data_IF_137289511929
#
_entry.id   IF_137289511929
#
_cell.length_a   1.000
_cell.length_b   1.000
_cell.length_c   1.000
_cell.angle_alpha   90.00
_cell.angle_beta   90.00
_cell.angle_gamma   90.00
#
_symmetry.space_group_name_H-M   'P 1'
#
loop_
_entity.id
_entity.type
_entity.pdbx_description
1 polymer ?
#
# COMPACT_ATOMS: atom_id res chain seq x y z
N UNK A 1 14.33 15.41 1.21
CA UNK A 1 14.87 14.80 1.03
C UNK A 1 14.78 13.65 -0.16
N UNK A 2 13.81 12.68 0.05
CA UNK A 2 13.37 12.39 -0.96
C UNK A 2 12.79 12.61 -1.98
N UNK A 3 12.01 13.96 -1.97
CA UNK A 3 11.83 13.92 -3.30
C UNK A 3 12.90 14.88 -4.32
N UNK A 4 13.93 15.36 -3.38
CA UNK A 4 15.03 15.78 -4.77
C UNK A 4 15.86 14.34 -5.01
N UNK A 5 15.81 12.68 -4.45
CA UNK A 5 15.99 11.59 -5.33
C UNK A 5 15.02 11.35 -6.56
N UNK A 6 13.87 11.58 -6.16
CA UNK A 6 12.91 11.39 -7.05
C UNK A 6 12.96 12.30 -8.12
N UNK A 7 13.17 13.64 -8.19
CA UNK A 7 13.18 14.79 -9.19
C UNK A 7 14.48 14.25 -10.22
N UNK A 8 15.07 13.38 -10.05
CA UNK A 8 16.38 12.86 -10.72
C UNK A 8 15.84 12.07 -11.87
N UNK A 9 14.43 11.66 -11.83
CA UNK A 9 13.55 10.69 -12.51
C UNK A 9 12.73 11.01 -13.25
N UNK A 10 12.29 10.42 -14.53
CA UNK A 10 10.76 10.84 -14.97
C UNK A 10 9.96 9.74 -14.93
N UNK A 11 9.07 9.93 -13.27
CA UNK A 11 8.54 9.56 -12.75
C UNK A 11 7.31 9.98 -12.09
N UNK A 12 6.01 9.68 -11.95
CA UNK A 12 4.92 10.22 -11.67
C UNK A 12 4.82 9.72 -10.49
N UNK A 13 5.39 10.54 -9.42
CA UNK A 13 4.92 10.77 -7.94
C UNK A 13 3.85 11.10 -7.34
N UNK A 14 3.15 10.51 -6.05
CA UNK A 14 2.16 10.75 -5.35
C UNK A 14 2.79 11.28 -4.15
N UNK A 15 2.60 12.63 -3.23
CA UNK A 15 2.39 12.86 -1.83
C UNK A 15 1.39 12.72 -1.20
N UNK A 16 1.28 11.65 -0.25
CA UNK A 16 -0.39 11.53 0.23
C UNK A 16 0.05 11.98 1.62
N UNK A 17 -1.31 13.26 1.81
CA UNK A 17 -1.61 13.50 3.36
C UNK A 17 -2.69 13.64 3.72
N UNK A 18 -3.15 13.27 4.40
CA UNK A 18 -4.49 13.31 4.83
C UNK A 18 -5.35 12.53 3.47
N UNK A 19 -6.56 13.19 3.42
CA UNK A 19 -7.11 12.62 1.94
C UNK A 19 -7.22 12.82 0.93
N UNK A 20 -5.97 13.45 0.93
CA UNK A 20 -5.15 14.19 -0.50
C UNK A 20 -4.31 13.65 -1.03
N UNK A 21 -4.00 13.37 -2.42
CA UNK A 21 -2.63 12.89 -3.19
C UNK A 21 -2.20 14.34 -3.86
N UNK A 22 -1.49 15.07 -3.98
CA UNK A 22 -0.84 16.32 -4.07
C UNK A 22 0.54 16.00 -5.39
N UNK A 23 0.49 16.39 -6.51
CA UNK A 23 1.34 16.03 -7.63
C UNK A 23 1.82 17.27 -8.28
N UNK A 24 3.20 17.12 -8.09
CA UNK A 24 3.99 18.45 -8.78
C UNK A 24 3.68 18.55 -10.02
N UNK A 25 3.70 19.26 -10.81
CA UNK A 25 3.44 20.02 -12.23
C UNK A 25 2.21 20.91 -12.87
N UNK A 26 2.76 21.05 -13.86
CA UNK A 26 0.95 21.94 -14.53
C UNK A 26 -0.04 20.95 -14.80
N UNK A 27 -1.54 21.95 -15.21
CA UNK A 27 -2.44 21.16 -14.84
C UNK A 27 -2.37 20.20 -15.66
N UNK A 28 -1.74 20.10 -16.87
CA UNK A 28 -1.72 19.29 -17.99
C UNK A 28 -1.09 17.75 -17.64
N UNK A 29 0.55 17.99 -16.77
CA UNK A 29 0.73 16.68 -16.56
C UNK A 29 0.50 16.91 -15.16
N UNK A 30 -0.35 16.86 -14.38
CA UNK A 30 -1.31 16.16 -12.95
C UNK A 30 -2.00 15.39 -13.78
N UNK A 31 -3.07 16.08 -14.53
CA UNK A 31 -4.22 15.18 -15.63
C UNK A 31 -3.61 13.68 -16.12
N UNK A 32 -2.35 13.92 -17.14
CA UNK A 32 -1.75 12.67 -17.11
C UNK A 32 -1.29 11.83 -16.78
N UNK A 33 -0.40 12.20 -15.43
CA UNK A 33 -0.16 12.08 -14.15
C UNK A 33 -1.76 10.87 -13.77
N UNK A 34 -2.75 11.25 -13.58
CA UNK A 34 -3.74 10.53 -13.11
C UNK A 34 -4.39 9.16 -14.13
N UNK A 35 -4.95 10.20 -15.25
CA UNK A 35 -4.88 8.87 -16.64
C UNK A 35 -3.54 7.52 -16.42
N UNK A 36 -2.39 8.28 -16.11
CA UNK A 36 -1.57 6.62 -15.88
C UNK A 36 -1.54 6.19 -14.93
N UNK A 37 -1.86 6.75 -14.17
CA UNK A 37 -2.00 5.32 -12.89
C UNK A 37 -3.27 4.91 -12.68
N UNK A 38 -4.22 5.24 -13.53
CA UNK A 38 -5.85 4.40 -13.74
C UNK A 38 -5.37 3.21 -14.68
N UNK A 39 -4.49 3.44 -15.87
CA UNK A 39 -4.34 2.42 -16.59
C UNK A 39 -3.12 1.65 -16.07
N UNK A 40 -2.32 1.80 -15.31
CA UNK A 40 -1.51 0.74 -15.07
C UNK A 40 -2.34 -0.14 -13.78
N UNK A 41 -2.91 0.39 -13.42
CA UNK A 41 -3.67 -0.41 -11.97
C UNK A 41 -4.89 -1.06 -12.27
N UNK A 42 -5.86 -0.44 -13.59
CA UNK A 42 -7.28 -1.05 -14.06
C UNK A 42 -7.10 -1.87 -15.40
N UNK A 43 -5.85 -1.61 -16.12
CA UNK A 43 -5.99 -2.40 -17.42
C UNK A 43 -6.74 -1.72 -18.64
N UNK A 44 -7.01 -0.33 -18.33
CA UNK A 44 -8.10 0.35 -19.27
C UNK A 44 -6.85 1.02 -20.22
N UNK A 45 -7.10 0.76 -21.80
CA UNK A 45 -6.24 1.24 -22.60
C UNK A 45 -6.71 2.52 -22.95
N UNK A 46 -7.99 2.54 -23.06
CA UNK A 46 -8.99 3.85 -23.58
C UNK A 46 -9.05 4.67 -22.46
N UNK A 47 -8.64 6.08 -23.05
CA UNK A 47 -8.44 7.52 -22.40
C UNK A 47 -9.52 7.81 -21.79
N UNK A 48 -11.17 8.03 -23.07
CA UNK A 48 -12.30 8.53 -23.34
C UNK A 48 -13.08 7.84 -22.16
N UNK A 49 -12.78 6.62 -21.98
CA UNK A 49 -13.20 5.55 -20.79
C UNK A 49 -12.65 5.59 -19.73
N UNK A 50 -11.25 5.93 -19.37
CA UNK A 50 -10.94 6.49 -17.92
C UNK A 50 -11.84 8.01 -18.03
N UNK A 51 -11.58 8.98 -18.54
CA UNK A 51 -11.88 10.05 -18.17
C UNK A 51 -13.73 9.87 -17.52
N UNK A 52 -14.44 9.29 -18.39
CA UNK A 52 -15.95 9.14 -18.63
C UNK A 52 -15.90 8.14 -16.79
N UNK A 53 -14.53 7.58 -16.31
CA UNK A 53 -15.15 6.30 -14.93
C UNK A 53 -15.57 6.96 -13.71
N UNK A 54 -16.41 6.69 -12.98
CA UNK A 54 -16.17 6.87 -11.93
C UNK A 54 -14.96 7.03 -11.00
N UNK A 55 -13.83 6.32 -11.25
CA UNK A 55 -12.88 6.18 -10.50
C UNK A 55 -11.65 7.04 -10.96
N UNK A 56 -11.81 7.31 -11.93
CA UNK A 56 -11.39 8.72 -12.55
C UNK A 56 -11.60 10.10 -11.87
N UNK A 57 -13.07 9.77 -11.83
CA UNK A 57 -13.57 11.25 -11.02
C UNK A 57 -13.09 11.46 -9.65
N UNK A 58 -13.30 10.36 -8.84
CA UNK A 58 -12.59 9.78 -7.44
C UNK A 58 -11.63 10.52 -7.36
N UNK A 59 -10.81 10.14 -7.98
CA UNK A 59 -9.22 10.11 -8.06
C UNK A 59 -8.84 11.64 -8.52
N UNK A 60 -9.54 12.23 -9.32
CA UNK A 60 -9.30 13.52 -9.63
C UNK A 60 -9.90 14.50 -8.20
N UNK A 61 -11.11 14.41 -7.89
CA UNK A 61 -11.04 15.02 -6.62
C UNK A 61 -10.69 15.07 -5.26
N UNK A 62 -10.13 13.88 -5.21
CA UNK A 62 -8.74 13.46 -4.47
C UNK A 62 -7.65 14.12 -4.57
N UNK A 63 -7.29 14.83 -5.71
CA UNK A 63 -5.88 14.80 -6.35
C UNK A 63 -5.48 16.29 -6.51
N UNK A 64 -4.68 17.15 -5.68
CA UNK A 64 -4.06 18.47 -5.58
C UNK A 64 -2.81 18.72 -6.22
N UNK A 65 -3.04 19.58 -6.88
CA UNK A 65 -1.70 20.35 -7.98
C UNK A 65 -1.01 21.28 -6.73
N UNK A 66 0.37 21.30 -7.09
CA UNK A 66 1.11 22.15 -6.19
C UNK A 66 2.56 21.89 -7.69
N UNK A 67 3.48 23.59 -7.01
CA UNK A 67 4.16 23.76 -7.99
C UNK A 67 5.38 23.12 -7.69
N UNK A 68 5.56 22.73 -6.15
CA UNK A 68 6.68 22.13 -5.61
C UNK A 68 6.52 21.37 -4.75
N UNK A 69 7.19 20.54 -4.07
CA UNK A 69 6.78 19.93 -2.93
C UNK A 69 7.33 20.74 -1.58
N UNK A 70 8.12 21.60 -1.39
CA UNK A 70 8.33 22.30 -0.43
C UNK A 70 7.22 23.59 -0.63
N UNK A 71 6.03 23.48 -1.04
CA UNK A 71 4.86 24.27 -0.98
C UNK A 71 4.05 23.25 0.58
N UNK A 72 4.44 22.23 0.69
CA UNK A 72 3.62 21.25 1.59
C UNK A 72 4.26 21.63 2.88
N UNK A 73 5.55 21.72 3.15
CA UNK A 73 6.29 22.18 4.10
C UNK A 73 5.85 23.86 4.67
N UNK A 74 5.65 24.51 3.66
CA UNK A 74 5.56 25.66 4.30
C UNK A 74 4.15 25.88 4.68
N UNK A 75 3.23 25.08 4.02
CA UNK A 75 1.25 24.93 4.72
C UNK A 75 1.85 24.40 6.15
N UNK A 76 2.81 23.19 6.41
CA UNK A 76 2.65 22.80 7.69
C UNK A 76 1.69 21.23 7.10
N UNK A 77 1.86 21.29 5.95
CA UNK A 77 1.19 19.84 5.10
C UNK A 77 1.81 18.15 6.17
N UNK A 78 1.91 17.75 6.59
CA UNK A 78 2.41 16.38 6.98
C UNK A 78 2.41 15.21 5.70
N UNK A 79 3.45 14.68 4.82
CA UNK A 79 3.70 13.82 4.14
C UNK A 79 3.40 12.63 4.81
N UNK A 80 2.03 11.55 4.80
CA UNK A 80 1.95 10.05 5.77
C UNK A 80 2.97 9.12 4.61
N UNK A 81 2.76 9.50 3.40
CA UNK A 81 3.57 8.26 2.53
C UNK A 81 3.38 9.15 1.14
N UNK A 82 4.94 8.42 0.21
CA UNK A 82 5.16 8.78 -0.92
C UNK A 82 5.70 7.72 -1.85
N UNK A 83 4.03 8.04 -2.83
CA UNK A 83 3.35 6.42 -3.51
C UNK A 83 4.27 6.92 -5.13
N UNK A 84 5.10 5.92 -5.60
CA UNK A 84 5.26 6.05 -7.28
C UNK A 84 4.94 5.04 -7.78
N UNK A 85 4.94 5.27 -9.30
CA UNK A 85 4.80 4.03 -10.30
C UNK A 85 5.10 4.59 -11.54
N UNK A 86 5.46 2.93 -12.48
CA UNK A 86 5.34 3.48 -13.57
C UNK A 86 5.69 2.24 -14.23
N UNK A 87 5.97 2.07 -15.35
CA UNK A 87 5.75 0.80 -16.65
C UNK A 87 7.34 0.42 -16.31
N UNK A 88 8.20 1.14 -15.86
CA UNK A 88 9.56 0.88 -16.20
C UNK A 88 10.37 0.62 -14.88
N UNK A 89 10.26 -1.10 -14.91
CA UNK A 89 10.72 -1.77 -13.98
C UNK A 89 12.14 -1.76 -13.61
N UNK A 90 13.11 -1.29 -14.31
CA UNK A 90 14.39 -1.32 -14.16
C UNK A 90 15.12 0.30 -13.14
N UNK A 91 14.21 1.05 -13.83
CA UNK A 91 14.02 2.51 -13.23
C UNK A 91 13.56 2.33 -12.18
N UNK A 92 12.49 1.40 -12.05
CA UNK A 92 11.59 1.73 -10.52
C UNK A 92 12.89 1.00 -9.38
N UNK A 93 13.35 -0.57 -9.88
CA UNK A 93 14.45 -1.10 -9.29
C UNK A 93 15.60 -0.14 -8.74
N UNK A 94 16.43 0.59 -9.53
CA UNK A 94 17.14 1.75 -9.41
C UNK A 94 16.69 2.85 -8.08
N UNK A 95 15.66 3.18 -8.33
CA UNK A 95 14.80 4.47 -7.19
C UNK A 95 14.77 3.47 -6.33
N UNK A 96 14.08 2.32 -5.83
CA UNK A 96 13.77 1.06 -4.47
C UNK A 96 15.60 1.09 -3.83
N UNK A 97 16.97 0.48 -4.62
CA UNK A 97 17.68 0.51 -4.29
C UNK A 97 18.48 1.84 -3.47
N UNK A 98 18.24 2.96 -3.99
CA UNK A 98 18.94 4.18 -3.72
C UNK A 98 17.64 4.51 -2.40
N UNK A 99 17.09 4.62 -2.48
CA UNK A 99 15.83 4.72 -1.11
C UNK A 99 16.21 3.86 -0.23
N UNK A 100 16.38 2.62 -0.01
CA UNK A 100 16.65 1.76 0.81
C UNK A 100 17.90 1.96 1.57
N UNK A 101 19.13 3.00 1.05
CA UNK A 101 20.21 2.85 1.60
C UNK A 101 19.98 4.09 2.56
N UNK A 102 18.70 4.91 2.79
CA UNK A 102 18.47 5.53 4.17
C UNK A 102 17.72 4.83 4.88
N UNK A 103 18.32 4.47 6.24
CA UNK A 103 17.73 3.65 7.36
C UNK A 103 16.49 4.00 8.02
N UNK A 104 16.53 5.74 7.58
CA UNK A 104 15.12 5.86 8.59
C UNK A 104 13.90 6.12 7.33
N UNK A 105 14.14 4.78 6.44
CA UNK A 105 12.74 4.92 5.07
C UNK A 105 12.29 3.10 5.23
N UNK A 106 11.31 3.29 5.23
CA UNK A 106 10.60 2.12 4.92
C UNK A 106 9.71 1.85 3.47
N UNK A 107 10.20 1.10 2.80
CA UNK A 107 10.09 1.20 1.00
C UNK A 107 9.56 0.11 0.53
N UNK A 108 8.71 -0.45 0.40
CA UNK A 108 7.48 -1.89 0.09
C UNK A 108 6.53 -1.21 -1.50
N UNK A 109 6.04 -2.65 -1.70
CA UNK A 109 5.35 -2.40 -2.76
C UNK A 109 4.26 -2.85 -2.45
N UNK A 110 3.08 -2.86 -3.19
CA UNK A 110 1.72 -3.60 -3.54
C UNK A 110 1.63 -4.35 -4.60
N UNK A 111 2.31 -3.54 -5.44
CA UNK A 111 2.39 -3.90 -6.85
C UNK A 111 3.67 -4.25 -7.29
N UNK A 112 3.59 -4.61 -8.80
CA UNK A 112 4.88 -5.18 -9.28
C UNK A 112 5.85 -3.80 -10.06
N UNK A 113 4.80 -2.89 -9.97
CA UNK A 113 5.05 -1.59 -10.88
C UNK A 113 5.30 -0.21 -10.28
N UNK A 114 4.89 -0.72 -8.85
CA UNK A 114 5.08 0.76 -7.51
C UNK A 114 6.12 0.55 -6.34
N UNK A 115 6.35 1.92 -6.23
CA UNK A 115 6.72 1.80 -4.39
C UNK A 115 6.32 2.45 -3.55
N UNK A 116 6.17 2.10 -2.50
CA UNK A 116 5.42 2.64 -1.09
C UNK A 116 6.79 2.83 -0.23
N UNK A 117 6.60 4.44 0.11
CA UNK A 117 7.78 5.26 0.90
C UNK A 117 6.90 6.17 2.06
N UNK A 118 7.74 5.41 3.36
CA UNK A 118 7.09 5.83 4.47
C UNK A 118 8.36 6.26 5.20
N UNK A 119 7.95 7.13 6.40
CA UNK A 119 9.29 6.82 7.38
C UNK A 119 9.40 4.96 8.32
N UNK A 120 10.25 4.74 8.62
CA UNK A 120 10.89 3.84 9.33
C UNK A 120 9.44 3.60 10.78
N UNK A 121 8.96 2.73 10.74
CA UNK A 121 7.99 2.31 11.93
C UNK A 121 6.64 2.72 11.81
N UNK A 122 6.13 3.60 11.16
CA UNK A 122 4.99 3.99 10.10
C UNK A 122 4.51 2.58 9.20
N UNK A 123 5.18 1.73 8.90
CA UNK A 123 4.91 0.03 8.46
C UNK A 123 3.22 -0.37 9.23
N UNK A 124 2.86 -1.05 9.00
CA UNK A 124 1.51 -2.35 9.23
C UNK A 124 1.81 -2.71 9.86
N UNK A 125 2.78 -3.25 10.44
CA UNK A 125 3.06 -3.84 11.73
C UNK A 125 3.22 -2.95 13.38
N UNK A 126 4.17 -2.45 12.72
CA UNK A 126 4.20 -1.45 14.01
C UNK A 126 2.75 -0.74 14.39
N UNK A 127 1.98 -0.22 13.29
CA UNK A 127 1.16 0.28 13.51
C UNK A 127 -0.34 -0.34 14.20
N UNK A 128 -0.37 -0.98 13.70
CA UNK A 128 -1.03 -2.66 14.49
C UNK A 128 -0.72 -2.78 15.84
N UNK A 129 0.28 -3.15 16.05
CA UNK A 129 0.80 -2.77 17.43
C UNK A 129 0.54 -2.25 18.38
N UNK A 130 0.98 -0.41 17.87
CA UNK A 130 0.01 0.73 18.93
C UNK A 130 -1.01 0.69 18.57
N UNK A 131 -1.79 0.36 17.80
CA UNK A 131 -3.49 0.12 18.02
C UNK A 131 -3.86 -0.52 18.91
N UNK A 132 -3.37 -1.96 18.72
CA UNK A 132 -4.15 -2.70 19.79
C UNK A 132 -3.42 -2.84 21.66
N UNK A 133 -2.73 -2.33 21.36
CA UNK A 133 -1.78 -2.03 22.75
C UNK A 133 -2.95 -0.94 23.54
N UNK A 134 -2.93 0.08 22.32
CA UNK A 134 -4.26 1.58 22.95
C UNK A 134 -5.53 0.60 23.02
N UNK A 135 -5.66 -0.51 22.81
CA UNK A 135 -6.95 -0.92 22.94
C UNK A 135 -6.83 -2.12 24.40
N UNK A 136 -5.85 -2.24 24.88
CA UNK A 136 -5.43 -2.71 26.20
C UNK A 136 -5.59 -4.36 25.50
N UNK A 137 -5.31 -5.03 24.55
CA UNK A 137 -5.05 -6.36 23.71
C UNK A 137 -3.50 -7.00 23.28
N UNK A 138 -3.34 -7.82 23.65
CA UNK A 138 -1.48 -8.74 23.30
C UNK A 138 -1.46 -8.81 21.93
N UNK A 139 -0.81 -9.76 21.44
CA UNK A 139 -0.15 -9.49 20.09
C UNK A 139 -0.47 -11.22 19.71
N UNK A 140 -1.16 -11.74 21.10
CA UNK A 140 -1.68 -13.28 20.90
C UNK A 140 -2.91 -13.46 20.19
N UNK A 141 -3.05 -12.34 20.66
CA UNK A 141 -4.86 -12.23 20.73
C UNK A 141 -5.33 -12.07 18.92
N UNK A 142 -4.35 -11.63 18.15
CA UNK A 142 -4.98 -10.57 17.01
C UNK A 142 -4.46 -11.50 16.03
N UNK A 143 -5.42 -11.62 14.65
CA UNK A 143 -4.89 -12.12 13.96
C UNK A 143 -4.89 -11.36 12.26
N UNK A 144 -3.88 -11.34 12.05
CA UNK A 144 -3.62 -10.37 10.07
C UNK A 144 -3.56 -11.03 9.38
N UNK A 145 -3.66 -10.81 8.08
CA UNK A 145 -3.89 -11.04 7.06
C UNK A 145 -3.14 -10.51 6.01
N UNK A 146 -2.39 -10.83 4.75
CA UNK A 146 -1.65 -10.00 4.17
C UNK A 146 -1.31 -10.80 2.72
N UNK A 147 -0.49 -10.56 1.51
CA UNK A 147 -0.81 -10.51 0.04
C UNK A 147 0.28 -10.30 -0.17
N UNK A 148 0.85 -8.79 0.07
CA UNK A 148 1.80 -7.83 -0.71
C UNK A 148 3.33 -8.32 0.05
N UNK A 149 4.24 -7.20 -0.41
CA UNK A 149 5.49 -7.20 0.35
C UNK A 149 5.37 -6.04 1.02
N UNK A 150 4.04 -4.95 1.43
CA UNK A 150 3.90 -3.79 1.85
C UNK A 150 3.07 -4.70 3.24
N UNK A 151 2.65 -5.72 3.55
CA UNK A 151 2.16 -6.50 4.43
C UNK A 151 3.37 -7.44 5.42
N UNK A 152 4.31 -7.81 4.40
CA UNK A 152 5.55 -7.78 5.11
C UNK A 152 5.70 -7.62 6.68
N UNK A 153 5.82 -6.39 6.78
CA UNK A 153 6.09 -5.58 8.51
C UNK A 153 5.04 -6.60 9.59
N UNK A 154 3.65 -6.84 9.04
CA UNK A 154 2.80 -7.23 10.09
C UNK A 154 3.08 -8.60 9.97
N UNK A 155 3.23 -9.62 8.86
CA UNK A 155 3.25 -10.61 8.79
C UNK A 155 4.29 -11.69 9.56
N UNK A 156 5.71 -10.88 9.45
CA UNK A 156 6.93 -11.06 10.43
C UNK A 156 6.97 -10.74 11.48
N UNK A 157 6.19 -10.26 12.20
CA UNK A 157 5.91 -9.92 13.62
C UNK A 157 5.28 -10.94 14.43
N UNK A 158 5.30 -11.67 15.66
CA UNK A 158 4.69 -12.83 16.10
C UNK A 158 3.58 -12.41 17.13
N UNK A 159 2.38 -11.80 16.18
CA UNK A 159 1.08 -11.77 16.08
C UNK A 159 0.32 -13.62 16.76
N UNK A 160 -0.51 -13.58 17.05
CA UNK A 160 -1.45 -14.65 17.63
C UNK A 160 -1.51 -16.16 16.10
N UNK A 161 -1.89 -14.94 14.99
CA UNK A 161 -1.58 -15.55 14.02
C UNK A 161 -1.29 -14.66 12.69
N UNK A 162 -0.31 -14.87 11.91
CA UNK A 162 -0.27 -14.47 10.78
C UNK A 162 -0.42 -15.10 9.55
N UNK A 163 -1.49 -14.50 8.29
CA UNK A 163 -1.83 -15.39 7.90
C UNK A 163 -1.57 -14.93 6.59
N UNK A 164 -1.06 -15.32 5.45
CA UNK A 164 -0.49 -14.99 4.18
C UNK A 164 -1.77 -15.81 3.07
N UNK A 165 -2.43 -14.83 2.25
CA UNK A 165 -2.75 -15.44 1.22
C UNK A 165 -2.87 -16.69 0.28
N UNK A 166 -3.12 -17.34 -0.52
CA UNK A 166 -3.14 -18.49 -1.10
C UNK A 166 -2.31 -17.44 -2.47
N UNK A 167 -2.52 -16.58 -2.85
CA UNK A 167 -2.11 -15.63 -3.83
C UNK A 167 -0.95 -14.41 -3.09
N UNK A 168 -0.30 -14.95 -2.04
CA UNK A 168 0.63 -14.20 -1.90
C UNK A 168 1.60 -14.13 -2.49
N UNK A 169 2.74 -13.23 -2.11
CA UNK A 169 4.06 -13.19 -2.62
C UNK A 169 5.26 -13.85 -1.97
N UNK A 170 5.86 -14.40 -2.26
CA UNK A 170 6.78 -15.61 -1.78
C UNK A 170 7.09 -15.15 0.08
N UNK A 171 7.97 -14.23 -0.52
CA UNK A 171 8.46 -13.87 0.58
C UNK A 171 7.32 -13.53 1.89
N UNK A 172 6.46 -12.87 1.41
CA UNK A 172 5.46 -12.64 2.86
C UNK A 172 4.57 -14.07 3.03
N UNK A 173 4.75 -15.67 2.43
CA UNK A 173 3.93 -16.47 2.41
C UNK A 173 5.27 -17.14 3.63
N UNK A 174 6.22 -16.41 3.29
CA UNK A 174 7.71 -17.45 4.15
C UNK A 174 7.89 -17.10 5.72
N UNK A 175 7.29 -15.81 5.84
CA UNK A 175 7.16 -15.40 6.84
C UNK A 175 5.76 -15.86 7.38
N UNK A 176 5.22 -15.95 7.07
CA UNK A 176 3.82 -16.21 7.82
C UNK A 176 3.40 -17.72 8.53
N UNK A 177 2.78 -17.47 9.60
CA UNK A 177 2.21 -19.04 10.77
C UNK A 177 1.78 -19.73 9.62
N UNK A 178 0.50 -19.28 8.68
CA UNK A 178 -0.15 -19.67 8.11
C UNK A 178 -0.49 -19.38 6.54
N UNK A 179 -0.94 -19.90 5.46
CA UNK A 179 -1.55 -19.68 4.71
C UNK A 179 -2.80 -20.26 4.46
N UNK A 180 -3.80 -19.21 4.02
CA UNK A 180 -5.19 -19.24 3.46
C UNK A 180 -5.76 -19.69 2.73
N UNK A 181 -6.58 -19.49 1.79
CA UNK A 181 -7.51 -19.58 0.44
C UNK A 181 -6.99 -18.07 -0.11
N UNK A 182 -6.74 -17.87 -1.83
CA UNK A 182 -6.69 -17.05 -2.40
C UNK A 182 -8.09 -15.80 -1.57
N UNK A 183 -7.30 -14.63 -2.38
CA UNK A 183 -8.62 -13.54 -2.11
C UNK A 183 -10.29 -13.59 -3.47
N UNK A 184 -9.85 -14.18 -4.36
CA UNK A 184 -11.07 -14.66 -5.34
C UNK A 184 -11.71 -16.31 -4.79
N UNK A 185 -10.91 -16.69 -3.63
CA UNK A 185 -11.58 -17.89 -3.24
C UNK A 185 -11.86 -17.52 -1.36
N UNK A 186 -12.28 -16.05 -1.03
CA UNK A 186 -12.58 -15.64 0.42
C UNK A 186 -11.72 -16.08 1.21
N UNK A 187 -10.71 -16.50 0.92
CA UNK A 187 -9.36 -16.76 2.08
C UNK A 187 -9.36 -16.14 3.26
N UNK A 188 -9.94 -14.92 3.80
CA UNK A 188 -9.81 -14.08 4.93
C UNK A 188 -11.57 -14.93 5.54
N UNK A 189 -12.20 -14.71 4.88
CA UNK A 189 -13.57 -15.25 5.32
C UNK A 189 -13.44 -16.53 5.83
N UNK A 190 -12.76 -17.32 5.00
CA UNK A 190 -12.94 -19.12 5.44
C UNK A 190 -12.04 -19.17 6.83
N UNK A 191 -10.58 -18.60 6.82
CA UNK A 191 -10.05 -18.29 8.07
C UNK A 191 -10.71 -17.90 9.28
N UNK A 192 -11.20 -17.38 9.35
CA UNK A 192 -12.30 -16.20 10.41
C UNK A 192 -13.50 -17.52 10.50
N UNK A 193 -13.67 -18.17 9.55
CA UNK A 193 -15.25 -19.18 9.46
C UNK A 193 -14.49 -20.42 10.27
N UNK A 194 -13.02 -20.96 10.14
CA UNK A 194 -12.58 -22.39 10.46
C UNK A 194 -12.12 -21.99 11.90
N UNK A 195 -11.44 -20.41 12.63
CA UNK A 195 -11.36 -20.29 13.36
C UNK A 195 -12.43 -20.07 14.87
N UNK A 196 -13.53 -19.60 14.06
CA UNK A 196 -15.39 -19.70 14.97
C UNK A 196 -15.79 -21.09 15.35
N UNK A 197 -15.34 -22.02 14.21
CA UNK A 197 -15.89 -23.80 14.28
C UNK A 197 -15.04 -24.36 15.13
N UNK A 198 -13.47 -24.00 15.10
CA UNK A 198 -12.29 -24.54 16.29
C UNK A 198 -12.75 -23.97 17.88
N UNK A 199 -13.53 -22.86 17.88
CA UNK A 199 -14.15 -22.27 19.22
C UNK A 199 -14.94 -22.40 19.96
N UNK A 200 -15.91 -23.51 18.90
CA UNK A 200 -17.14 -23.39 18.95
C UNK A 200 -18.46 -22.39 19.25
N UNK A 201 -18.04 -21.79 18.21
CA UNK A 201 -19.08 -20.24 18.55
C UNK A 201 -19.62 -20.53 17.39
N UNK A 202 -20.08 -21.26 16.15
CA UNK A 202 -20.65 -21.59 15.24
C UNK A 202 -20.70 -22.94 14.99
N UNK A 203 -21.67 -23.51 14.44
CA UNK A 203 -21.90 -25.33 14.39
C UNK A 203 -20.70 -25.50 13.17
N UNK A 204 -20.87 -26.84 13.09
CA UNK A 204 -19.83 -27.08 12.10
C UNK A 204 -20.40 -27.19 10.73
N UNK A 205 -21.85 -27.15 10.85
CA UNK A 205 -23.17 -28.09 9.42
C UNK A 205 -23.85 -26.86 8.81
N UNK A 206 -23.28 -25.78 8.67
CA UNK A 206 -23.81 -24.28 8.05
C UNK A 206 -22.75 -24.51 6.56
N UNK A 207 -22.79 -25.13 5.47
CA UNK A 207 -21.80 -25.07 4.14
C UNK A 207 -22.90 -23.85 3.54
#
# INVERSE_FOLDING_TARGET
EVAKVLEEYPISVLYCAGPYEYRVGTPEEVEESIVRQIQLFHLSECRDQIEQSELYKRVKASSRRIDSVDELEKQGIIIHKIFLFTGDLEMLDKIKRRLMQNPELAVASSFYNNLEITVKGAEKGPAIQEYIESLGYTKDEVMVFGDSLNDYSMLSMDFGATVAMENADDEVKQVSKYVTKSNEDLGVAYTIHELLKKQGKINSDCE
#
